data_IF_430453714438
#
_entry.id   IF_430453714438
#
_cell.length_a   1.000
_cell.length_b   1.000
_cell.length_c   1.000
_cell.angle_alpha   90.00
_cell.angle_beta   90.00
_cell.angle_gamma   90.00
#
_symmetry.space_group_name_H-M   'P 1'
#
loop_
_entity.id
_entity.type
_entity.pdbx_description
1 polymer ?
#
# COMPACT_ATOMS: atom_id res chain seq x y z
N UNK A 1 -17.09 1.84 -10.11
CA UNK A 1 -16.29 1.52 -8.71
C UNK A 1 -15.30 1.28 -9.51
N UNK A 2 -14.22 2.29 -9.86
CA UNK A 2 -12.84 2.28 -9.83
C UNK A 2 -12.23 1.43 -9.12
N UNK A 3 -12.23 0.40 -9.21
CA UNK A 3 -11.10 -0.78 -8.44
C UNK A 3 -10.29 -0.58 -8.30
N UNK A 4 -9.14 -1.02 -7.39
CA UNK A 4 -7.69 -0.34 -7.29
C UNK A 4 -6.76 -0.70 -8.63
N UNK A 5 -7.12 -2.18 -9.06
CA UNK A 5 -6.76 -2.43 -10.47
C UNK A 5 -6.35 -1.11 -11.53
N UNK A 6 -7.04 0.15 -11.60
CA UNK A 6 -7.00 0.51 -12.28
C UNK A 6 -6.83 2.49 -11.50
N UNK A 7 -6.30 2.33 -10.30
CA UNK A 7 -6.33 4.02 -9.26
C UNK A 7 -5.29 3.84 -10.02
N UNK A 8 -5.17 5.11 -10.74
CA UNK A 8 -3.74 5.79 -10.58
C UNK A 8 -3.55 7.08 -10.40
N UNK A 9 -4.81 7.95 -9.03
CA UNK A 9 -4.93 9.35 -8.84
C UNK A 9 -3.76 9.09 -7.54
N UNK A 10 -2.72 9.35 -7.97
CA UNK A 10 -1.52 9.65 -6.81
C UNK A 10 -0.59 10.37 -7.62
N UNK A 11 0.48 11.54 -6.67
CA UNK A 11 1.19 12.37 -7.32
C UNK A 11 2.30 12.05 -6.53
N UNK A 12 3.71 12.38 -6.85
CA UNK A 12 4.84 12.54 -5.98
C UNK A 12 4.63 13.76 -5.39
N UNK A 13 5.14 13.86 -4.34
CA UNK A 13 5.30 15.50 -3.53
C UNK A 13 6.36 16.18 -4.04
N UNK A 14 6.51 17.48 -4.59
CA UNK A 14 7.74 17.78 -4.74
C UNK A 14 8.82 18.01 -3.69
N UNK A 15 10.41 17.63 -4.03
CA UNK A 15 11.18 18.04 -3.03
C UNK A 15 11.54 16.52 -1.83
N UNK A 16 10.59 15.64 -2.11
CA UNK A 16 10.62 14.49 -1.37
C UNK A 16 10.83 13.35 -2.37
N UNK A 17 11.82 11.88 -1.77
CA UNK A 17 12.16 11.17 -2.96
C UNK A 17 11.37 9.90 -2.98
N UNK A 18 10.28 10.08 -1.62
CA UNK A 18 9.50 8.83 -1.09
C UNK A 18 8.25 9.03 -1.02
N UNK A 19 7.63 10.40 -0.72
CA UNK A 19 6.43 10.83 -0.69
C UNK A 19 5.39 10.95 -1.54
N UNK A 20 3.95 10.31 -1.53
CA UNK A 20 3.55 10.48 -2.65
C UNK A 20 2.18 10.80 -1.70
N UNK A 21 1.27 11.86 -2.56
CA UNK A 21 0.22 11.99 -2.17
C UNK A 21 -1.19 11.60 -3.30
N UNK A 22 -2.40 11.21 -2.63
CA UNK A 22 -3.98 11.01 -3.14
C UNK A 22 -4.04 11.78 -4.00
N UNK A 23 -4.56 12.10 -4.98
CA UNK A 23 -5.15 12.87 -6.02
C UNK A 23 -6.89 12.54 -5.82
N UNK A 24 -7.08 11.52 -5.71
CA UNK A 24 -8.41 10.89 -5.75
C UNK A 24 -8.69 10.13 -4.58
N UNK A 25 -9.86 10.09 -4.18
CA UNK A 25 -10.11 9.00 -3.27
C UNK A 25 -10.32 7.52 -3.36
N UNK A 26 -9.10 7.18 -2.89
CA UNK A 26 -8.91 5.28 -2.92
C UNK A 26 -10.04 4.68 -1.92
N UNK A 27 -10.81 4.13 -2.69
CA UNK A 27 -11.87 3.07 -2.46
C UNK A 27 -11.33 1.56 -1.77
N UNK A 28 -11.28 1.03 -0.81
CA UNK A 28 -10.47 -0.25 -0.50
C UNK A 28 -11.29 -1.57 0.81
N UNK A 29 -12.25 -2.37 -0.03
CA UNK A 29 -12.89 -3.38 1.14
C UNK A 29 -11.59 -4.42 1.86
N UNK A 30 -11.55 -4.08 3.10
CA UNK A 30 -10.77 -4.74 4.03
C UNK A 30 -11.39 -6.27 4.08
N UNK A 31 -10.01 -7.08 4.35
CA UNK A 31 -10.69 -8.21 4.19
C UNK A 31 -10.99 -9.18 3.38
N UNK A 32 -11.80 -9.03 2.87
CA UNK A 32 -12.41 -9.54 1.48
C UNK A 32 -13.58 -8.46 0.69
N UNK A 33 -13.29 -8.15 -0.79
CA UNK A 33 -14.19 -7.45 -1.41
C UNK A 33 -15.50 -7.94 -1.16
N UNK A 34 -16.50 -6.45 -1.23
CA UNK A 34 -17.80 -6.69 -0.22
C UNK A 34 -17.78 -7.05 0.89
N UNK A 35 -16.34 -6.79 2.03
CA UNK A 35 -17.03 -7.10 3.02
C UNK A 35 -17.72 -6.08 4.18
N UNK A 36 -18.33 -5.07 3.07
CA UNK A 36 -19.03 -3.84 4.38
C UNK A 36 -18.02 -3.40 4.98
N UNK A 37 -16.81 -3.50 5.15
CA UNK A 37 -15.55 -2.72 5.60
C UNK A 37 -14.90 -1.59 4.49
N UNK A 38 -15.33 -1.05 4.08
CA UNK A 38 -14.39 -0.10 3.02
C UNK A 38 -13.82 1.07 3.42
N UNK A 39 -12.56 0.84 3.36
CA UNK A 39 -11.32 2.02 3.73
C UNK A 39 -11.16 2.46 2.51
N UNK A 40 -12.12 3.99 3.14
CA UNK A 40 -11.49 5.25 2.54
C UNK A 40 -10.32 6.44 2.19
N UNK A 41 -9.74 6.43 2.21
CA UNK A 41 -8.62 7.10 1.70
C UNK A 41 -8.93 8.53 1.08
N UNK A 42 -8.96 9.48 1.41
CA UNK A 42 -9.61 11.16 1.00
C UNK A 42 -8.61 11.89 0.12
N UNK A 43 -8.87 12.20 -1.28
CA UNK A 43 -7.90 12.73 -1.98
C UNK A 43 -6.85 14.23 -0.70
N UNK A 44 -5.35 13.79 -1.17
CA UNK A 44 -4.78 14.51 0.01
C UNK A 44 -3.63 14.13 0.24
N UNK A 45 -4.33 12.85 1.12
CA UNK A 45 -3.78 11.68 1.78
C UNK A 45 -2.16 11.13 1.73
N UNK A 46 -1.05 12.12 2.36
CA UNK A 46 0.36 11.68 2.15
C UNK A 46 0.72 10.07 2.57
N UNK A 47 1.45 9.54 2.15
CA UNK A 47 2.03 8.62 2.39
C UNK A 47 3.51 8.06 2.10
N UNK A 48 3.80 7.11 2.65
CA UNK A 48 5.79 7.11 2.53
C UNK A 48 5.94 5.46 1.94
N UNK A 49 6.45 5.36 1.00
CA UNK A 49 7.18 4.17 0.70
C UNK A 49 8.68 4.62 1.41
N UNK A 50 8.60 4.31 2.45
CA UNK A 50 9.93 3.92 3.33
C UNK A 50 10.27 2.53 3.66
N UNK A 51 10.39 2.08 2.90
CA UNK A 51 11.26 0.68 2.61
C UNK A 51 12.74 0.85 2.87
N UNK A 52 13.50 0.47 3.47
CA UNK A 52 14.85 0.08 3.71
C UNK A 52 15.62 0.01 2.22
N UNK A 53 16.90 0.40 2.30
CA UNK A 53 17.03 0.64 1.24
C UNK A 53 17.91 -1.32 0.73
N UNK A 54 18.00 -2.29 1.50
CA UNK A 54 17.85 -3.02 1.11
C UNK A 54 16.81 -3.72 0.38
N UNK A 55 15.56 -3.32 0.77
CA UNK A 55 13.90 -4.26 0.18
C UNK A 55 13.65 -2.83 -0.71
N UNK A 56 14.44 -1.54 -1.21
CA UNK A 56 14.00 -1.37 -2.69
C UNK A 56 14.82 -1.69 -3.64
N UNK A 57 15.43 -3.16 -3.48
CA UNK A 57 15.84 -4.10 -4.69
C UNK A 57 14.28 -4.62 -4.90
N UNK A 58 13.54 -5.39 -3.92
CA UNK A 58 12.19 -5.77 -3.82
C UNK A 58 11.14 -5.25 -4.11
N UNK A 59 10.91 -3.89 -3.47
CA UNK A 59 9.94 -3.31 -3.73
C UNK A 59 10.54 -1.63 -4.02
N UNK A 60 10.27 -1.47 -5.85
CA UNK A 60 10.78 -0.11 -6.25
C UNK A 60 9.85 0.64 -5.78
N UNK A 61 10.43 1.78 -5.53
CA UNK A 61 9.35 3.25 -4.68
C UNK A 61 8.69 3.99 -5.95
N UNK A 62 8.86 3.42 -7.26
CA UNK A 62 8.24 4.03 -8.13
C UNK A 62 7.05 2.97 -9.29
N UNK A 63 7.57 1.93 -8.84
CA UNK A 63 6.20 0.71 -8.90
C UNK A 63 4.65 1.16 -9.06
N UNK A 64 4.12 1.79 -9.91
CA UNK A 64 2.96 2.34 -10.02
C UNK A 64 1.80 1.26 -9.23
N UNK A 65 2.09 -0.29 -9.16
CA UNK A 65 1.53 -1.32 -8.83
C UNK A 65 1.18 -1.52 -7.06
N UNK A 66 2.51 -0.54 -6.60
CA UNK A 66 2.44 -1.08 -5.05
C UNK A 66 1.86 0.09 -4.70
N UNK A 67 2.15 1.34 -4.89
CA UNK A 67 1.84 2.58 -4.71
C UNK A 67 0.78 2.61 -3.92
N UNK A 68 -0.76 2.18 -4.63
CA UNK A 68 -1.63 2.21 -3.60
C UNK A 68 -2.17 1.06 -2.52
N UNK A 69 -1.53 0.09 -2.46
CA UNK A 69 -1.05 -0.88 -1.59
C UNK A 69 -0.20 -0.43 -0.80
N UNK A 70 0.98 0.19 -0.32
CA UNK A 70 1.12 0.94 0.08
C UNK A 70 0.64 2.29 1.35
N UNK A 71 -0.04 3.16 0.30
CA UNK A 71 -1.24 3.53 1.18
C UNK A 71 -2.18 3.12 1.58
N UNK A 72 -2.74 1.50 1.46
CA UNK A 72 -3.71 1.14 2.54
C UNK A 72 -2.82 0.66 3.46
N UNK A 73 -1.69 0.30 3.46
CA UNK A 73 -1.32 -0.59 4.60
C UNK A 73 -0.69 0.91 5.64
N UNK A 74 -0.33 2.11 5.10
CA UNK A 74 0.34 2.91 6.03
C UNK A 74 -0.98 3.75 6.47
N UNK A 75 -2.18 3.46 6.19
CA UNK A 75 -3.51 4.17 7.00
C UNK A 75 -4.21 2.94 7.76
N UNK A 76 -4.03 1.69 7.37
CA UNK A 76 -4.11 0.83 8.29
C UNK A 76 -3.37 0.38 9.05
N UNK A 77 -1.71 1.17 9.73
CA UNK A 77 -1.44 0.79 10.38
C UNK A 77 -1.23 2.55 12.08
N UNK A 78 -1.53 3.19 10.98
CA UNK A 78 -2.33 4.45 11.80
C UNK A 78 -3.48 4.27 12.08
N UNK A 79 -4.51 3.74 11.34
CA UNK A 79 -5.78 3.51 12.44
C UNK A 79 -5.15 2.24 13.69
N UNK A 80 -4.12 2.14 13.90
CA UNK A 80 -3.92 1.21 14.98
C UNK A 80 -4.16 -0.41 14.33
N UNK A 81 -4.02 -0.83 13.34
CA UNK A 81 -3.93 -2.37 12.57
C UNK A 81 -3.07 -3.14 13.04
N UNK A 82 -2.86 -4.34 13.52
CA UNK A 82 -1.39 -5.11 13.46
C UNK A 82 -1.24 -5.26 12.53
N UNK A 83 0.07 -4.94 12.27
CA UNK A 83 1.17 -5.40 11.20
C UNK A 83 1.16 -6.31 9.98
N UNK A 84 0.27 -7.70 11.49
CA UNK A 84 -0.04 -9.12 9.63
C UNK A 84 -1.04 -8.51 9.57
N UNK A 85 -1.91 -7.41 9.46
CA UNK A 85 -3.48 -7.53 8.81
C UNK A 85 -3.05 -6.19 7.83
N UNK A 86 -2.28 -5.42 8.58
CA UNK A 86 -1.62 -4.37 7.38
C UNK A 86 -0.76 -4.79 6.15
N UNK A 87 -0.08 -5.67 6.49
CA UNK A 87 0.70 -6.26 5.69
C UNK A 87 0.04 -7.16 4.83
N UNK A 88 -0.85 -8.37 5.27
CA UNK A 88 -2.19 -9.00 4.65
C UNK A 88 -2.71 -8.03 3.31
N UNK A 89 -3.30 -7.01 4.10
CA UNK A 89 -3.90 -5.67 3.01
C UNK A 89 -2.92 -5.10 2.22
N UNK A 90 -1.33 -4.90 2.07
CA UNK A 90 -1.11 -4.87 1.41
C UNK A 90 -0.81 -6.31 -0.35
N UNK A 91 -0.85 -6.89 0.40
CA UNK A 91 -0.64 -8.33 -0.51
C UNK A 91 -1.64 -7.93 -1.14
N UNK A 92 -2.88 -8.20 -0.57
CA UNK A 92 -3.95 -8.16 -1.40
C UNK A 92 -4.28 -7.31 -2.71
N UNK A 93 -3.75 -5.97 -2.15
CA UNK A 93 -4.44 -4.33 -2.59
C UNK A 93 -2.78 -4.74 -4.23
N UNK A 94 -1.48 -5.32 -3.73
CA UNK A 94 -1.08 -5.78 -4.66
C UNK A 94 -0.97 -6.41 -5.86
N UNK A 95 -1.52 -7.58 -5.30
CA UNK A 95 -1.67 -8.96 -6.40
C UNK A 95 -3.21 -8.21 -7.07
N UNK A 96 -4.53 -7.78 -6.44
CA UNK A 96 -5.16 -6.63 -7.13
C UNK A 96 -5.16 -5.76 -8.16
N UNK A 97 -4.35 -5.07 -8.08
CA UNK A 97 -3.38 -3.88 -8.96
C UNK A 97 -2.52 -4.81 -10.39
N UNK A 98 -2.09 -6.27 -10.18
CA UNK A 98 -1.65 -6.82 -11.04
C UNK A 98 0.03 -7.53 -10.90
N UNK A 99 0.41 -7.59 -9.66
CA UNK A 99 1.47 -8.51 -8.79
C UNK A 99 1.44 -9.67 -8.95
N UNK A 100 2.30 -10.46 -9.54
CA UNK A 100 2.00 -11.93 -9.13
C UNK A 100 1.87 -12.48 -8.21
N UNK A 101 0.98 -13.29 -7.61
CA UNK A 101 0.73 -13.79 -6.57
C UNK A 101 2.27 -14.28 -5.80
N UNK A 102 2.95 -14.98 -6.34
CA UNK A 102 4.59 -15.27 -5.87
C UNK A 102 5.09 -13.91 -5.01
N UNK A 103 4.83 -13.17 -5.86
CA UNK A 103 6.14 -11.76 -5.60
C UNK A 103 5.09 -10.83 -4.22
N UNK A 104 3.61 -11.12 -4.46
CA UNK A 104 3.03 -10.75 -3.13
C UNK A 104 2.85 -11.38 -2.07
N UNK A 105 3.58 -12.55 -1.69
CA UNK A 105 4.06 -13.13 -0.98
C UNK A 105 5.46 -12.36 -0.42
N UNK A 106 5.94 -12.46 -1.35
CA UNK A 106 7.42 -11.51 -0.90
C UNK A 106 7.04 -10.65 -0.32
N UNK A 107 6.27 -9.73 -1.26
CA UNK A 107 6.45 -8.11 -0.81
C UNK A 107 5.31 -8.63 1.00
N UNK A 108 4.68 -9.66 1.24
CA UNK A 108 3.99 -9.54 2.56
C UNK A 108 4.93 -9.72 3.28
N UNK A 109 6.38 -10.35 3.63
CA UNK A 109 7.03 -11.04 4.06
C UNK A 109 7.74 -9.84 4.64
N UNK A 110 8.30 -8.96 3.17
CA UNK A 110 8.98 -7.72 3.56
C UNK A 110 8.38 -6.79 4.21
N UNK A 111 7.45 -6.74 3.99
CA UNK A 111 6.91 -5.09 4.94
C UNK A 111 6.35 -6.24 6.49
N UNK A 112 5.77 -6.84 6.79
CA UNK A 112 5.36 -7.55 7.88
C UNK A 112 6.90 -7.45 8.45
N UNK A 113 7.81 -8.47 8.42
CA UNK A 113 9.40 -8.31 9.02
C UNK A 113 9.58 -6.81 9.45
N UNK A 114 9.42 -5.62 8.22
CA UNK A 114 9.98 -4.47 8.45
C UNK A 114 9.20 -3.81 9.43
N UNK A 115 7.68 -3.61 9.69
CA UNK A 115 7.12 -3.07 10.52
C UNK A 115 7.27 -3.78 11.96
N UNK A 116 7.39 -4.99 11.76
CA UNK A 116 7.02 -5.89 13.22
C UNK A 116 8.60 -5.54 14.28
N UNK A 117 9.60 -5.59 13.33
CA UNK A 117 11.01 -5.62 13.48
C UNK A 117 12.14 -3.96 13.35
N UNK A 118 11.80 -3.55 12.10
CA UNK A 118 12.77 -2.62 11.91
C UNK A 118 11.95 -0.65 11.81
N UNK A 119 11.06 -0.71 13.19
CA UNK A 119 10.61 0.49 13.23
C UNK A 119 11.10 1.33 14.51
#
# INVERSE_FOLDING_TARGET
MTGIARFDGFERVPGTRKRYRLTAPLLWDVSKKGSNWTLILPPGTEFDISVPKCLEWVLDPRDRAVLPAAAIHDELLIRGHDPSVSSAEFRRAAVARGCSRRWGWVLFFSTLLWTAFGK
#
